data_IF_513676576193
#
_entry.id   IF_513676576193
#
_cell.length_a   1.000
_cell.length_b   1.000
_cell.length_c   1.000
_cell.angle_alpha   90.00
_cell.angle_beta   90.00
_cell.angle_gamma   90.00
#
_symmetry.space_group_name_H-M   'P 1'
#
loop_
_entity.id
_entity.type
_entity.pdbx_description
1 polymer ?
#
# COMPACT_ATOMS: atom_id res chain seq x y z
N UNK A 1 -1.91 12.53 -25.58
CA UNK A 1 -1.17 12.47 -24.37
C UNK A 1 -2.33 12.29 -23.36
N UNK A 2 -1.44 11.72 -22.48
CA UNK A 2 -3.59 11.56 -21.52
C UNK A 2 -3.32 12.01 -20.40
N UNK A 3 -4.26 13.13 -20.66
CA UNK A 3 -4.72 14.55 -19.64
C UNK A 3 -5.04 13.53 -18.46
N UNK A 4 -5.88 12.32 -18.76
CA UNK A 4 -6.96 11.58 -17.89
C UNK A 4 -5.91 10.81 -17.06
N UNK A 5 -4.77 10.41 -17.52
CA UNK A 5 -3.80 9.77 -16.45
C UNK A 5 -3.17 10.46 -15.58
N UNK A 6 -2.68 11.83 -16.35
CA UNK A 6 -1.97 12.62 -15.62
C UNK A 6 -2.32 13.19 -14.33
N UNK A 7 -4.43 13.35 -14.38
CA UNK A 7 -4.95 13.55 -13.10
C UNK A 7 -5.03 12.55 -12.23
N UNK A 8 -4.89 10.96 -12.84
CA UNK A 8 -5.30 9.92 -12.08
C UNK A 8 -3.95 9.59 -11.47
N UNK A 9 -2.60 10.23 -11.86
CA UNK A 9 -1.61 10.41 -11.05
C UNK A 9 -1.56 11.51 -9.90
N UNK A 10 -2.01 12.37 -10.20
CA UNK A 10 -1.88 13.95 -9.73
C UNK A 10 -3.11 13.47 -8.46
N UNK A 11 -3.97 13.03 -8.49
CA UNK A 11 -4.89 12.92 -7.61
C UNK A 11 -4.46 11.46 -6.60
N UNK A 12 -3.46 10.51 -6.70
CA UNK A 12 -3.10 9.46 -5.78
C UNK A 12 -2.17 10.36 -4.88
N UNK A 13 -1.15 11.36 -5.75
CA UNK A 13 0.03 11.98 -5.14
C UNK A 13 -1.02 12.95 -4.13
N UNK A 14 -1.99 13.63 -4.28
CA UNK A 14 -2.10 14.38 -3.09
C UNK A 14 -2.97 13.78 -2.05
N UNK A 15 -3.76 12.05 -2.30
CA UNK A 15 -3.95 11.90 -1.15
C UNK A 15 -3.02 11.13 -0.69
N UNK A 16 -1.57 10.81 -1.17
CA UNK A 16 -0.53 10.38 -0.28
C UNK A 16 0.23 11.34 0.37
N UNK A 17 -0.28 12.47 0.29
CA UNK A 17 0.37 13.63 1.13
C UNK A 17 -0.53 14.16 2.75
N UNK A 18 -1.47 13.52 2.25
CA UNK A 18 -2.76 13.91 3.31
C UNK A 18 -2.40 13.44 4.49
N UNK A 19 -2.77 13.83 5.93
CA UNK A 19 -2.60 13.56 7.38
C UNK A 19 -3.71 11.65 7.51
N UNK A 20 -4.37 12.31 6.45
CA UNK A 20 -5.27 10.67 6.73
C UNK A 20 -4.67 9.58 6.30
N UNK A 21 -4.31 9.81 5.36
CA UNK A 21 -3.57 8.44 4.96
C UNK A 21 -2.39 8.15 5.90
N UNK A 22 -1.21 9.08 5.95
CA UNK A 22 -0.32 8.29 6.93
C UNK A 22 -0.95 8.04 7.83
N UNK A 23 -1.92 8.45 8.48
CA UNK A 23 -2.77 7.62 10.00
C UNK A 23 -3.21 6.46 9.26
N UNK A 24 -3.63 6.56 8.56
CA UNK A 24 -4.24 5.02 7.50
C UNK A 24 -2.96 3.92 7.85
N UNK A 25 -2.01 4.42 7.20
CA UNK A 25 -0.89 3.51 6.78
C UNK A 25 -0.25 3.66 8.58
N UNK A 26 -0.10 4.15 9.51
CA UNK A 26 0.39 3.85 11.04
C UNK A 26 -0.31 2.84 11.31
N UNK A 27 -1.84 3.06 10.64
CA UNK A 27 -2.90 1.88 11.85
C UNK A 27 -2.84 1.06 11.11
N UNK A 28 -2.40 0.41 9.54
CA UNK A 28 -2.50 -0.63 9.27
C UNK A 28 -0.96 -1.54 9.22
N UNK A 29 -0.03 -0.39 9.82
CA UNK A 29 1.15 -0.85 10.21
C UNK A 29 1.36 -1.89 11.36
N UNK A 30 0.84 -1.21 12.58
CA UNK A 30 0.39 -1.95 13.49
C UNK A 30 -0.19 -3.16 13.33
N UNK A 31 -1.27 -3.21 12.63
CA UNK A 31 -2.32 -4.40 12.60
C UNK A 31 -0.99 -5.21 12.03
N UNK A 32 -0.08 -5.12 10.95
CA UNK A 32 0.95 -6.33 10.14
C UNK A 32 1.83 -6.52 11.14
N UNK A 33 2.10 -5.75 11.81
CA UNK A 33 2.87 -6.11 13.17
C UNK A 33 2.18 -7.51 14.36
N UNK A 34 1.17 -7.30 14.75
CA UNK A 34 0.14 -7.75 15.29
C UNK A 34 -0.34 -9.56 14.67
N UNK A 35 -0.71 -9.15 13.37
CA UNK A 35 -0.75 -10.45 12.49
C UNK A 35 0.01 -11.29 12.29
N UNK A 36 1.57 -10.56 12.13
CA UNK A 36 3.07 -11.22 12.10
C UNK A 36 3.39 -12.22 13.25
N UNK A 37 2.88 -11.99 14.58
CA UNK A 37 3.34 -12.41 15.58
C UNK A 37 3.05 -14.28 15.64
N UNK A 38 3.68 -14.79 14.79
CA UNK A 38 3.49 -15.92 15.25
C UNK A 38 3.22 -16.98 16.48
N UNK A 39 3.47 -16.51 17.18
CA UNK A 39 3.39 -17.22 18.72
C UNK A 39 1.75 -17.21 18.84
N UNK A 40 1.18 -16.13 18.16
CA UNK A 40 -0.34 -16.37 18.63
C UNK A 40 -1.03 -17.42 17.26
N UNK A 41 -0.50 -17.79 16.46
CA UNK A 41 -0.51 -18.96 15.97
C UNK A 41 -0.90 -20.29 16.04
N UNK A 42 -2.22 -20.93 16.17
CA UNK A 42 -2.65 -22.12 17.29
C UNK A 42 -2.62 -23.72 16.11
N UNK A 43 -2.86 -23.00 14.55
CA UNK A 43 -3.13 -24.70 13.87
C UNK A 43 -2.46 -23.89 12.56
N UNK A 44 -2.83 -24.86 11.49
CA UNK A 44 -2.25 -24.97 10.18
C UNK A 44 -3.17 -23.21 9.77
N UNK A 45 -4.60 -23.76 9.89
CA UNK A 45 -5.36 -22.74 8.99
C UNK A 45 -5.42 -21.34 9.41
N UNK A 46 -5.52 -21.44 10.77
CA UNK A 46 -5.28 -19.76 10.79
C UNK A 46 -3.66 -19.49 10.64
N UNK A 47 -3.18 -20.17 10.38
CA UNK A 47 -1.44 -19.97 10.15
C UNK A 47 -1.62 -18.95 7.98
N UNK A 48 -2.31 -19.79 7.58
CA UNK A 48 -2.80 -19.52 6.02
C UNK A 48 -3.47 -18.27 6.46
N UNK A 49 -4.83 -18.23 6.85
CA UNK A 49 -5.55 -17.21 6.94
C UNK A 49 -4.86 -16.09 6.77
N UNK A 50 -3.97 -16.22 8.22
CA UNK A 50 -3.15 -14.27 8.78
C UNK A 50 -1.92 -14.21 7.71
N UNK A 51 -1.46 -14.98 7.24
CA UNK A 51 -0.46 -15.01 5.74
C UNK A 51 -1.26 -14.15 4.78
N UNK A 52 -2.52 -14.53 4.60
CA UNK A 52 -3.54 -13.89 3.39
C UNK A 52 -3.19 -12.50 3.92
N UNK A 53 -3.98 -11.98 5.09
CA UNK A 53 -3.87 -10.94 5.73
C UNK A 53 -2.81 -10.11 5.32
N UNK A 54 -1.55 -10.43 6.11
CA UNK A 54 -0.17 -10.13 6.16
C UNK A 54 0.20 -9.86 4.95
N UNK A 55 -0.31 -10.39 3.75
CA UNK A 55 0.30 -10.43 1.91
C UNK A 55 -0.49 -9.16 1.86
N UNK A 56 -2.03 -9.02 1.87
CA UNK A 56 -3.18 -8.04 1.57
C UNK A 56 -2.43 -6.85 2.10
N UNK A 57 -1.89 -6.19 3.30
CA UNK A 57 -1.61 -5.33 3.98
C UNK A 57 -0.61 -5.06 3.47
N UNK A 58 0.73 -5.34 3.35
CA UNK A 58 2.02 -5.44 2.72
C UNK A 58 1.46 -4.91 1.37
N UNK A 59 0.33 -4.98 0.54
CA UNK A 59 0.46 -4.63 -0.54
C UNK A 59 -0.24 -3.14 -0.49
N UNK A 60 -0.97 -2.52 0.47
CA UNK A 60 -1.01 -1.78 0.40
C UNK A 60 -0.07 -0.75 0.84
N UNK A 61 0.72 -1.28 1.93
CA UNK A 61 1.76 -0.61 2.51
C UNK A 61 2.86 -0.40 1.05
N UNK A 62 2.58 -1.08 0.22
CA UNK A 62 3.78 -0.71 -1.46
C UNK A 62 2.65 0.00 -2.15
N UNK A 63 1.53 0.03 -2.16
CA UNK A 63 1.10 0.98 -2.72
C UNK A 63 1.50 2.33 -3.63
N UNK A 64 2.07 3.12 -2.31
CA UNK A 64 2.22 4.33 -2.56
C UNK A 64 3.90 4.20 -3.40
N UNK A 65 4.64 3.86 -2.95
CA UNK A 65 5.81 3.41 -3.90
C UNK A 65 5.58 3.08 -5.27
N UNK A 66 4.76 2.38 -5.20
CA UNK A 66 4.49 1.41 -7.02
C UNK A 66 3.80 2.57 -7.99
N UNK A 67 3.20 3.58 -7.48
CA UNK A 67 2.42 4.35 -8.06
C UNK A 67 3.13 5.24 -8.04
N UNK A 68 4.45 5.69 -7.53
CA UNK A 68 5.34 7.43 -7.00
C UNK A 68 6.15 6.34 -8.61
N UNK A 69 7.03 5.29 -8.29
CA UNK A 69 7.55 4.51 -9.08
C UNK A 69 6.98 4.60 -10.84
N UNK A 70 5.73 5.03 -10.73
CA UNK A 70 5.20 4.69 -12.33
C UNK A 70 4.44 6.06 -12.74
N UNK A 71 4.46 6.98 -12.16
CA UNK A 71 4.08 8.24 -12.17
C UNK A 71 5.83 8.94 -12.82
N UNK A 72 6.55 8.56 -12.11
CA UNK A 72 8.29 9.00 -12.60
C UNK A 72 8.67 7.97 -13.57
N UNK A 73 8.26 7.15 -14.03
CA UNK A 73 8.07 6.42 -15.42
C UNK A 73 7.43 7.12 -16.30
N UNK A 74 6.06 7.74 -16.00
CA UNK A 74 5.15 7.98 -16.90
C UNK A 74 5.71 9.64 -17.73
N UNK A 75 6.40 10.51 -16.26
CA UNK A 75 6.68 11.66 -16.90
C UNK A 75 8.34 11.31 -17.77
N UNK A 76 9.23 10.33 -17.22
CA UNK A 76 10.20 10.23 -18.35
C UNK A 76 9.62 9.86 -19.61
N UNK A 77 8.49 9.42 -19.80
CA UNK A 77 8.22 8.72 -21.47
C UNK A 77 7.45 10.04 -21.74
N UNK A 78 6.86 11.00 -21.02
CA UNK A 78 6.13 12.27 -21.76
C UNK A 78 7.10 13.19 -21.83
N UNK A 79 8.34 13.31 -21.62
CA UNK A 79 9.46 13.89 -21.65
C UNK A 79 9.98 13.83 -23.50
#
# INVERSE_FOLDING_TARGET
MDRELQEYYENLLELFSSSGWKQFLEDIGDNLETLGNITTITDGDQFWYRKGQVEAIQRILSYEGAIVNSYEDFQREAA
#
